data_IF_916192448199
#
_entry.id   IF_916192448199
#
_cell.length_a   1.000
_cell.length_b   1.000
_cell.length_c   1.000
_cell.angle_alpha   90.00
_cell.angle_beta   90.00
_cell.angle_gamma   90.00
#
_symmetry.space_group_name_H-M   'P 1'
#
loop_
_entity.id
_entity.type
_entity.pdbx_description
1 polymer ?
#
# COMPACT_ATOMS: atom_id res chain seq x y z
N UNK A 1 -5.11 -3.55 -7.80
CA UNK A 1 -3.81 -3.16 -7.94
C UNK A 1 -2.96 -3.78 -9.25
N UNK A 2 -3.29 -4.04 -10.41
CA UNK A 2 -3.15 -5.08 -11.63
C UNK A 2 -1.92 -3.85 -12.02
N UNK A 3 -2.26 -2.55 -12.44
CA UNK A 3 -0.83 -1.65 -13.22
C UNK A 3 0.64 -2.54 -12.68
N UNK A 4 0.57 -1.88 -11.10
CA UNK A 4 1.57 -2.03 -10.24
C UNK A 4 2.65 -3.39 -10.26
N UNK A 5 1.74 -4.67 -10.95
CA UNK A 5 2.26 -5.78 -11.21
C UNK A 5 2.77 -5.96 -12.82
N UNK A 6 1.96 -5.06 -14.03
CA UNK A 6 2.45 -5.00 -14.89
C UNK A 6 3.62 -4.37 -15.68
N UNK A 7 4.30 -3.44 -14.50
CA UNK A 7 5.61 -2.70 -14.84
C UNK A 7 6.78 -3.61 -14.62
N UNK A 8 6.90 -4.40 -13.47
CA UNK A 8 7.75 -5.25 -13.43
C UNK A 8 7.78 -6.58 -12.36
N UNK A 9 8.02 -7.57 -12.91
CA UNK A 9 7.73 -8.99 -12.67
C UNK A 9 8.46 -9.03 -11.28
N UNK A 10 8.93 -8.68 -10.48
CA UNK A 10 9.18 -8.28 -9.39
C UNK A 10 8.51 -8.17 -8.24
N UNK A 11 7.37 -7.15 -8.95
CA UNK A 11 6.70 -6.45 -8.09
C UNK A 11 5.00 -6.73 -7.40
N UNK A 12 5.07 -7.86 -6.42
CA UNK A 12 3.91 -8.09 -6.66
C UNK A 12 2.50 -7.20 -6.13
N UNK A 13 2.42 -6.14 -6.39
CA UNK A 13 1.51 -4.74 -6.23
C UNK A 13 2.46 -4.30 -5.23
N UNK A 14 1.10 -2.97 -4.64
CA UNK A 14 1.05 -1.68 -3.74
C UNK A 14 2.14 -2.62 -2.33
N UNK A 15 3.33 -2.91 -2.42
CA UNK A 15 3.98 -3.79 -1.26
C UNK A 15 4.57 -3.02 -0.59
N UNK A 16 4.03 -2.83 0.70
CA UNK A 16 5.17 -2.10 1.56
C UNK A 16 6.25 -2.60 1.92
N UNK A 17 6.69 -3.24 1.72
CA UNK A 17 8.37 -3.81 2.22
C UNK A 17 9.30 -3.51 1.24
N UNK A 18 9.18 -3.37 0.02
CA UNK A 18 9.85 -3.26 -0.95
C UNK A 18 10.91 -1.85 -0.71
N UNK A 19 10.24 -0.59 0.25
CA UNK A 19 11.23 0.10 0.49
C UNK A 19 11.18 0.56 1.60
N UNK A 20 12.27 1.37 2.45
CA UNK A 20 11.75 2.13 3.40
C UNK A 20 11.11 3.35 3.69
N UNK A 21 10.04 4.20 4.63
CA UNK A 21 10.35 5.21 4.46
C UNK A 21 11.22 6.24 4.40
N UNK A 22 10.71 7.55 3.41
CA UNK A 22 11.89 8.40 2.89
C UNK A 22 10.89 9.82 2.42
N UNK A 23 10.78 10.44 3.48
CA UNK A 23 9.75 11.86 3.61
C UNK A 23 10.28 12.44 1.83
N UNK A 24 11.28 12.85 1.64
CA UNK A 24 12.00 13.26 0.55
C UNK A 24 11.89 12.85 -0.67
N UNK A 25 11.46 11.03 -0.77
CA UNK A 25 11.01 10.55 -2.17
C UNK A 25 9.20 10.73 -2.11
N UNK A 26 8.90 10.87 -1.13
CA UNK A 26 7.32 11.34 -0.69
C UNK A 26 6.80 12.62 -1.39
N UNK A 27 8.23 13.81 -1.19
CA UNK A 27 7.97 15.23 -1.77
C UNK A 27 8.58 14.79 -3.19
N UNK A 28 9.37 14.25 -3.30
CA UNK A 28 10.40 14.11 -4.90
C UNK A 28 9.33 13.39 -5.99
N UNK A 29 8.59 13.27 -6.65
CA UNK A 29 8.10 12.25 -7.83
C UNK A 29 8.93 11.67 -8.59
N UNK A 30 9.19 10.18 -7.62
CA UNK A 30 10.06 9.65 -8.97
C UNK A 30 9.83 8.37 -8.92
N UNK A 31 9.44 7.21 -9.78
CA UNK A 31 9.46 5.56 -10.14
C UNK A 31 8.83 5.05 -8.96
N UNK A 32 10.05 5.15 -7.61
CA UNK A 32 9.84 4.20 -6.62
C UNK A 32 9.17 4.66 -5.79
N UNK A 33 8.22 6.07 -5.64
CA UNK A 33 7.66 7.13 -4.81
C UNK A 33 6.71 6.04 -4.16
N UNK A 34 5.83 5.60 -5.19
CA UNK A 34 4.49 3.89 -4.65
C UNK A 34 5.08 3.42 -3.70
N UNK A 35 6.12 2.53 -3.62
CA UNK A 35 6.63 1.90 -2.48
C UNK A 35 6.79 2.14 -1.47
N UNK A 36 7.48 3.76 -1.55
CA UNK A 36 7.36 4.61 0.03
C UNK A 36 6.32 4.86 0.60
N UNK A 37 5.51 4.91 -0.24
CA UNK A 37 3.95 5.20 0.02
C UNK A 37 3.46 4.16 0.52
N UNK A 38 3.05 3.31 0.35
CA UNK A 38 3.19 1.92 0.86
C UNK A 38 3.77 1.64 1.94
N UNK A 39 5.02 1.60 2.52
CA UNK A 39 5.60 1.36 3.33
C UNK A 39 5.24 3.12 4.52
N UNK A 40 5.35 4.12 4.12
CA UNK A 40 4.36 5.02 4.99
C UNK A 40 3.29 4.90 5.47
N UNK A 41 2.47 4.63 5.16
CA UNK A 41 0.95 3.96 5.42
C UNK A 41 1.05 2.18 6.46
N UNK A 42 1.94 1.57 5.98
CA UNK A 42 2.46 0.67 7.09
C UNK A 42 2.81 1.19 8.14
N UNK A 43 3.74 2.15 8.38
CA UNK A 43 4.77 3.02 9.34
C UNK A 43 3.13 3.57 10.58
N UNK A 44 1.94 3.93 9.45
CA UNK A 44 1.30 4.02 10.55
C UNK A 44 0.73 6.23 10.17
N UNK A 45 1.68 6.55 8.72
CA UNK A 45 1.54 7.98 8.64
C UNK A 45 -0.36 8.27 8.12
N UNK A 46 -0.55 9.38 8.38
CA UNK A 46 -1.57 9.41 8.17
C UNK A 46 -1.78 10.25 7.12
N UNK A 47 -3.57 10.14 6.67
CA UNK A 47 -3.38 10.50 5.12
C UNK A 47 -3.37 11.50 4.73
N UNK A 48 -3.93 12.63 5.93
CA UNK A 48 -3.39 13.93 6.01
C UNK A 48 -1.66 14.38 5.65
N UNK A 49 -1.00 13.72 6.48
CA UNK A 49 0.23 13.90 6.14
C UNK A 49 0.69 13.47 4.59
N UNK A 50 -0.30 12.30 4.34
CA UNK A 50 0.96 11.87 3.22
C UNK A 50 0.27 13.12 2.04
N UNK A 51 -0.71 13.97 1.95
CA UNK A 51 -1.61 14.69 1.08
C UNK A 51 -0.63 15.65 1.42
N UNK A 52 -0.21 16.40 2.61
CA UNK A 52 0.97 17.05 2.80
C UNK A 52 2.33 16.77 2.20
N UNK A 53 2.62 15.56 2.10
CA UNK A 53 3.96 15.29 1.36
C UNK A 53 3.91 15.03 -0.22
N UNK A 54 2.71 14.74 -0.42
CA UNK A 54 2.93 14.37 -1.95
C UNK A 54 1.88 14.90 -2.79
N UNK A 55 0.78 15.33 -2.43
CA UNK A 55 -0.29 16.09 -2.90
C UNK A 55 -0.65 15.06 -4.15
N UNK A 56 -0.87 14.19 -3.54
CA UNK A 56 -1.92 12.89 -4.02
C UNK A 56 -3.09 13.11 -3.34
N UNK A 57 -3.88 13.35 -4.30
CA UNK A 57 -5.59 13.63 -3.82
C UNK A 57 -6.08 12.56 -2.63
N UNK A 58 -6.23 12.96 -1.35
CA UNK A 58 -6.57 12.02 -0.61
C UNK A 58 -7.92 10.99 -0.32
N UNK A 59 -8.81 10.86 -1.58
CA UNK A 59 -9.71 9.89 -2.47
C UNK A 59 -8.55 8.77 -2.64
N UNK A 60 -7.49 9.11 -3.18
CA UNK A 60 -6.59 7.73 -3.59
C UNK A 60 -5.72 7.67 -2.73
N UNK A 61 -5.18 8.24 -2.00
CA UNK A 61 -4.36 8.00 -0.66
C UNK A 61 -5.34 7.00 0.61
N UNK A 62 -6.54 6.99 1.11
CA UNK A 62 -7.45 6.35 1.27
C UNK A 62 -8.03 4.67 0.48
N UNK A 63 -7.46 5.13 -0.57
CA UNK A 63 -7.89 3.19 -1.87
C UNK A 63 -6.46 2.78 -1.08
N UNK A 64 -5.34 3.13 -1.00
CA UNK A 64 -3.74 2.86 -0.78
C UNK A 64 -3.79 2.14 0.29
N UNK A 65 -4.52 3.25 1.50
CA UNK A 65 -4.89 3.11 3.13
C UNK A 65 -5.72 1.17 2.89
N UNK A 66 -6.43 1.31 2.55
CA UNK A 66 -7.23 0.28 2.47
C UNK A 66 -6.74 -1.07 2.08
N UNK A 67 -5.51 -1.24 1.42
CA UNK A 67 -5.23 -1.74 0.76
C UNK A 67 -3.70 -2.10 1.64
N UNK A 68 -3.47 -1.22 2.36
CA UNK A 68 -2.44 -1.90 3.79
C UNK A 68 -2.73 -2.26 5.14
N UNK A 69 -4.21 -1.58 5.27
CA UNK A 69 -4.72 -2.54 6.13
C UNK A 69 -5.16 -3.65 5.92
N UNK A 70 -5.50 -4.09 5.07
CA UNK A 70 -6.22 -5.28 4.57
C UNK A 70 -5.08 -6.11 4.78
N UNK A 71 -3.76 -6.08 4.23
CA UNK A 71 -2.57 -6.84 4.59
C UNK A 71 -2.47 -6.53 5.54
N UNK A 72 -2.34 -5.86 6.83
CA UNK A 72 -2.09 -6.03 7.85
C UNK A 72 -2.89 -7.10 9.05
N UNK A 73 -4.29 -7.12 8.10
CA UNK A 73 -4.93 -7.90 8.77
C UNK A 73 -4.94 -9.43 8.57
N UNK A 74 -4.63 -9.75 6.92
CA UNK A 74 -3.94 -10.88 6.53
C UNK A 74 -3.00 -11.55 7.27
N UNK A 75 -2.46 -10.79 7.80
CA UNK A 75 -0.91 -11.13 8.43
C UNK A 75 -1.21 -11.43 9.95
N UNK A 76 -2.44 -11.21 10.58
CA UNK A 76 -2.90 -11.56 11.43
C UNK A 76 -3.36 -13.04 11.71
N UNK A 77 -3.63 -13.67 10.20
CA UNK A 77 -4.94 -14.71 9.77
C UNK A 77 -4.01 -15.68 9.77
N UNK A 78 -4.88 -17.12 10.30
CA UNK A 78 -3.79 -18.07 10.28
C UNK A 78 -4.03 -18.69 9.08
N UNK A 79 -3.34 -19.47 8.57
CA UNK A 79 -3.55 -20.20 7.29
C UNK A 79 -4.72 -20.99 7.24
N UNK A 80 -4.91 -21.58 8.56
CA UNK A 80 -6.24 -22.68 9.06
C UNK A 80 -7.30 -21.83 8.94
N UNK A 81 -7.29 -20.89 9.13
CA UNK A 81 -8.71 -19.97 9.76
C UNK A 81 -9.05 -18.90 8.53
N UNK A 82 -8.08 -18.98 7.27
CA UNK A 82 -8.58 -18.60 6.26
C UNK A 82 -9.82 -18.53 5.92
N UNK A 83 -10.87 -17.71 5.59
CA UNK A 83 -12.18 -17.89 4.62
C UNK A 83 -12.36 -17.84 3.61
N UNK A 84 -13.37 -18.00 2.79
CA UNK A 84 -13.19 -17.73 1.51
C UNK A 84 -13.64 -16.09 0.87
N UNK A 85 -14.51 -15.47 1.85
CA UNK A 85 -14.98 -14.25 2.57
C UNK A 85 -13.54 -13.38 2.37
N UNK A 86 -13.01 -13.71 3.32
CA UNK A 86 -11.44 -13.18 3.53
C UNK A 86 -10.69 -13.33 2.06
N UNK A 87 -10.54 -14.22 1.76
CA UNK A 87 -10.24 -14.41 0.25
C UNK A 87 -10.77 -13.37 -1.03
N UNK A 88 -12.16 -13.24 -0.90
CA UNK A 88 -12.82 -12.51 -2.28
C UNK A 88 -12.70 -11.31 -1.60
N UNK A 89 -12.73 -10.80 -0.41
CA UNK A 89 -12.46 -9.83 0.04
C UNK A 89 -11.43 -9.17 -0.43
N UNK A 90 -10.17 -9.60 -0.62
CA UNK A 90 -8.81 -9.44 -0.89
C UNK A 90 -8.79 -9.49 -2.60
N UNK A 91 -9.46 -10.03 -3.13
CA UNK A 91 -9.13 -10.40 -4.48
C UNK A 91 -9.63 -9.01 -4.80
N UNK A 92 -10.84 -8.40 -4.11
CA UNK A 92 -11.47 -7.18 -4.81
C UNK A 92 -10.72 -5.64 -4.80
N UNK A 93 -9.86 -5.38 -3.83
CA UNK A 93 -9.04 -4.47 -3.53
C UNK A 93 -7.62 -4.74 -4.96
#
# INVERSE_FOLDING_TARGET
QKALRMVDENVNGFDPNIKKVNENELQEPTDKRMFVLAAALKEGYTVEKLYDLTKIDCWFLEKFKNIIDYYKNLQTVDSISITSEILKKAKKL
#
